data_IF_599030311326
#
_entry.id   IF_599030311326
#
_cell.length_a   1.000
_cell.length_b   1.000
_cell.length_c   1.000
_cell.angle_alpha   90.00
_cell.angle_beta   90.00
_cell.angle_gamma   90.00
#
_symmetry.space_group_name_H-M   'P 1'
#
loop_
_entity.id
_entity.type
_entity.pdbx_description
1 polymer ?
#
# COMPACT_ATOMS: atom_id res chain seq x y z
N UNK A 1 -11.75 27.36 -31.60
CA UNK A 1 -12.14 26.19 -30.24
C UNK A 1 -10.67 25.59 -29.74
N UNK A 2 -10.52 25.84 -28.38
CA UNK A 2 -8.90 24.98 -27.82
C UNK A 2 -9.70 24.03 -27.31
N UNK A 3 -8.81 22.91 -27.50
CA UNK A 3 -9.29 21.76 -26.86
C UNK A 3 -8.28 21.51 -25.73
N UNK A 4 -8.31 20.85 -23.96
CA UNK A 4 -7.14 20.43 -23.68
C UNK A 4 -7.44 19.46 -22.99
N UNK A 5 -6.56 18.70 -22.14
CA UNK A 5 -6.51 17.25 -21.91
C UNK A 5 -5.96 17.64 -20.34
N UNK A 6 -6.85 16.79 -19.24
CA UNK A 6 -6.25 16.60 -18.13
C UNK A 6 -5.97 15.31 -17.54
N UNK A 7 -4.67 15.03 -16.62
CA UNK A 7 -4.32 13.61 -16.42
C UNK A 7 -2.92 13.52 -15.36
N UNK A 8 -3.24 12.66 -14.47
CA UNK A 8 -1.91 12.17 -13.59
C UNK A 8 -1.46 10.85 -14.08
N UNK A 9 -0.15 11.13 -13.49
CA UNK A 9 0.09 9.38 -13.89
C UNK A 9 1.56 9.51 -12.81
N UNK A 10 1.48 8.25 -11.57
CA UNK A 10 2.39 7.60 -10.65
C UNK A 10 3.12 6.08 -10.79
N UNK A 11 3.66 5.57 -10.77
CA UNK A 11 4.65 4.41 -10.80
C UNK A 11 5.48 4.43 -10.04
N UNK A 12 5.20 4.18 -8.62
CA UNK A 12 5.35 4.25 -7.23
C UNK A 12 6.42 3.04 -7.01
N UNK A 13 6.78 1.90 -7.69
CA UNK A 13 7.05 0.65 -7.89
C UNK A 13 8.91 1.48 -8.64
N UNK A 14 8.50 2.16 -9.54
CA UNK A 14 9.83 2.47 -10.29
C UNK A 14 10.47 3.73 -9.22
N UNK A 15 9.95 4.48 -8.84
CA UNK A 15 10.63 5.69 -8.16
C UNK A 15 10.77 5.51 -6.85
N UNK A 16 9.84 4.75 -6.19
CA UNK A 16 10.48 4.67 -4.36
C UNK A 16 11.67 3.38 -4.53
N UNK A 17 13.07 3.27 -5.40
CA UNK A 17 13.60 2.68 -5.39
C UNK A 17 15.03 3.17 -5.46
N UNK A 18 16.28 2.80 -5.46
CA UNK A 18 17.82 3.36 -5.13
C UNK A 18 18.16 4.48 -5.83
N UNK A 19 17.61 4.30 -7.10
CA UNK A 19 17.43 5.66 -8.23
C UNK A 19 16.98 6.59 -7.83
N UNK A 20 15.73 7.04 -6.54
CA UNK A 20 15.12 8.10 -6.31
C UNK A 20 16.14 9.28 -5.93
N UNK A 21 15.38 10.50 -6.52
CA UNK A 21 16.00 11.48 -6.61
C UNK A 21 15.48 11.87 -5.28
N UNK A 22 17.19 12.36 -4.32
CA UNK A 22 16.95 13.37 -2.69
C UNK A 22 17.44 14.35 -3.02
N UNK A 23 18.10 14.97 -4.17
CA UNK A 23 18.46 16.47 -4.27
C UNK A 23 17.09 17.43 -4.14
N UNK A 24 17.54 18.49 -3.19
CA UNK A 24 16.61 19.34 -2.34
C UNK A 24 15.33 18.35 -1.84
N UNK A 25 15.24 17.18 -2.01
CA UNK A 25 14.34 16.87 -0.93
C UNK A 25 13.28 17.37 0.48
N UNK A 26 14.39 17.98 0.87
CA UNK A 26 14.07 18.91 2.40
C UNK A 26 14.66 20.18 2.03
N UNK A 27 14.09 21.02 2.90
CA UNK A 27 14.59 22.39 2.61
C UNK A 27 14.76 23.34 4.62
N UNK A 28 15.94 23.74 4.42
CA UNK A 28 16.37 24.07 6.14
C UNK A 28 15.58 24.74 6.77
N UNK A 29 15.18 25.94 6.01
CA UNK A 29 14.45 26.70 6.87
C UNK A 29 13.08 25.93 7.02
N UNK A 30 12.33 25.25 6.18
CA UNK A 30 11.14 24.59 6.41
C UNK A 30 11.35 23.58 7.89
N UNK A 31 12.80 23.15 7.89
CA UNK A 31 12.86 22.13 8.38
C UNK A 31 12.80 22.79 10.43
N UNK A 32 13.53 24.08 10.51
CA UNK A 32 13.69 24.67 11.38
C UNK A 32 12.03 25.19 12.20
N UNK A 33 11.45 26.00 10.87
CA UNK A 33 10.61 26.77 11.37
C UNK A 33 9.04 26.09 11.25
N UNK A 34 8.88 25.39 10.18
CA UNK A 34 7.70 24.28 9.94
C UNK A 34 7.51 23.05 9.80
N UNK A 35 8.87 22.12 10.98
CA UNK A 35 9.00 20.59 11.20
C UNK A 35 7.97 19.62 10.30
N UNK A 36 6.74 20.03 11.26
CA UNK A 36 4.87 19.28 10.83
C UNK A 36 4.99 19.12 9.17
N UNK A 37 5.49 20.06 8.04
CA UNK A 37 5.24 20.11 6.78
C UNK A 37 6.08 18.66 6.55
N UNK A 38 7.36 17.58 7.04
CA UNK A 38 7.59 16.62 7.20
C UNK A 38 7.21 15.55 7.69
N UNK A 39 5.93 15.64 8.50
CA UNK A 39 5.28 14.75 8.94
C UNK A 39 4.61 13.80 7.65
N UNK A 40 5.07 12.21 8.14
CA UNK A 40 4.66 10.91 7.32
C UNK A 40 3.32 10.95 7.18
N UNK A 41 2.34 11.05 5.80
CA UNK A 41 1.07 10.37 5.90
C UNK A 41 0.73 9.26 7.40
N UNK A 42 1.22 8.44 7.40
CA UNK A 42 0.79 7.32 8.18
C UNK A 42 0.71 8.44 9.76
N UNK A 43 1.48 9.31 10.45
CA UNK A 43 1.48 10.00 11.48
C UNK A 43 0.47 11.12 11.45
N UNK A 44 0.25 11.57 10.32
CA UNK A 44 -0.85 12.50 10.29
C UNK A 44 -2.19 11.80 10.48
N UNK A 45 -2.43 10.52 9.83
CA UNK A 45 -3.46 9.56 9.96
C UNK A 45 -3.75 8.95 11.81
N UNK A 46 -2.49 9.16 12.43
CA UNK A 46 -2.53 8.39 13.65
C UNK A 46 -3.49 9.56 14.61
N UNK A 47 -2.80 11.07 14.02
CA UNK A 47 -3.05 12.15 14.87
C UNK A 47 -4.46 12.23 14.74
N UNK A 48 -5.49 12.60 13.19
CA UNK A 48 -6.85 12.40 12.97
C UNK A 48 -7.36 11.54 13.83
N UNK A 49 -7.26 10.40 13.52
CA UNK A 49 -7.58 9.34 14.79
C UNK A 49 -7.78 9.70 15.67
N UNK A 50 -6.83 10.03 16.47
CA UNK A 50 -6.73 10.25 18.27
C UNK A 50 -7.72 11.43 18.65
N UNK A 51 -7.19 12.50 17.73
CA UNK A 51 -7.85 14.00 17.82
C UNK A 51 -9.68 14.01 17.58
N UNK A 52 -10.45 12.95 16.32
CA UNK A 52 -11.68 12.86 16.14
C UNK A 52 -12.09 11.48 16.99
N UNK A 53 -11.07 11.19 17.82
CA UNK A 53 -11.62 9.26 18.78
C UNK A 53 -12.02 8.41 17.97
N UNK A 54 -11.49 8.31 16.35
CA UNK A 54 -12.02 7.35 15.92
C UNK A 54 -11.30 5.91 15.88
N UNK A 55 -12.16 4.88 16.46
CA UNK A 55 -11.70 3.81 17.17
C UNK A 55 -10.88 2.65 16.07
N UNK A 56 -9.95 1.66 16.34
CA UNK A 56 -10.02 1.36 15.27
C UNK A 56 -10.37 0.25 14.89
N UNK A 57 -11.38 -0.42 15.25
CA UNK A 57 -12.66 -0.68 15.03
C UNK A 57 -13.41 -0.12 13.90
N UNK A 58 -13.96 1.07 14.04
CA UNK A 58 -14.31 1.82 13.04
C UNK A 58 -13.45 2.24 12.04
N UNK A 59 -12.31 1.92 11.70
CA UNK A 59 -11.20 2.09 10.67
C UNK A 59 -11.68 0.89 9.94
N UNK A 60 -11.27 -0.26 10.93
CA UNK A 60 -11.65 -1.91 10.13
C UNK A 60 -12.70 -1.91 8.99
N UNK A 61 -13.86 -1.52 9.91
CA UNK A 61 -15.17 -1.64 9.50
C UNK A 61 -15.15 -0.99 7.95
N UNK A 62 -14.58 0.48 7.96
CA UNK A 62 -14.46 1.05 6.74
C UNK A 62 -13.86 0.67 6.09
N UNK A 63 -12.69 0.44 6.11
CA UNK A 63 -11.66 -0.82 5.19
C UNK A 63 -12.56 -2.10 4.69
N UNK A 64 -13.26 -2.87 5.19
CA UNK A 64 -13.73 -3.91 4.62
C UNK A 64 -15.27 -3.59 4.18
N UNK A 65 -15.82 -2.43 3.93
CA UNK A 65 -16.48 -1.84 3.45
C UNK A 65 -16.64 -1.34 1.80
N UNK A 66 -15.28 -0.64 2.10
CA UNK A 66 -14.52 -0.32 0.86
C UNK A 66 -14.14 -1.61 -0.32
N UNK A 67 -13.44 -2.65 0.25
CA UNK A 67 -13.10 -3.85 -0.46
C UNK A 67 -14.72 -4.48 -0.99
N UNK A 68 -15.60 -4.33 -0.15
CA UNK A 68 -16.93 -4.67 -0.67
C UNK A 68 -17.28 -4.64 -1.87
N UNK A 69 -17.05 -2.70 -1.42
CA UNK A 69 -18.14 -2.13 -2.67
C UNK A 69 -17.34 -2.54 -3.86
N UNK A 70 -15.69 -1.98 -3.68
CA UNK A 70 -14.95 -2.31 -5.06
C UNK A 70 -14.92 -3.89 -5.71
N UNK A 71 -15.28 -4.85 -4.85
CA UNK A 71 -15.61 -6.55 -5.14
C UNK A 71 -17.08 -6.53 -5.64
N UNK A 72 -17.99 -5.44 -5.40
CA UNK A 72 -19.67 -5.73 -6.40
C UNK A 72 -19.64 -4.95 -7.46
N UNK A 73 -18.21 -3.90 -7.98
CA UNK A 73 -18.23 -3.18 -8.54
C UNK A 73 -17.72 -3.66 -9.90
N UNK A 74 -16.80 -4.12 -9.25
CA UNK A 74 -15.62 -4.55 -10.26
C UNK A 74 -16.56 -6.04 -10.70
N UNK A 75 -17.86 -6.80 -9.72
CA UNK A 75 -18.51 -7.97 -10.75
C UNK A 75 -19.46 -7.85 -11.40
N UNK A 76 -20.20 -6.28 -11.27
CA UNK A 76 -21.30 -5.91 -11.81
C UNK A 76 -20.50 -5.05 -13.51
N UNK A 77 -19.40 -5.25 -13.34
CA UNK A 77 -18.75 -4.50 -14.67
C UNK A 77 -18.87 -3.22 -14.83
N UNK A 78 -18.99 -2.15 -13.66
CA UNK A 78 -18.94 -0.97 -13.54
C UNK A 78 -17.60 -0.18 -14.07
N UNK A 79 -16.80 -0.44 -13.62
CA UNK A 79 -15.27 -0.31 -14.37
C UNK A 79 -15.22 -0.40 -16.00
N UNK A 80 -15.74 -0.89 -16.59
CA UNK A 80 -15.64 -1.73 -17.57
C UNK A 80 -15.41 -0.24 -19.01
N UNK A 81 -15.97 0.69 -18.76
CA UNK A 81 -16.21 1.94 -19.61
C UNK A 81 -14.81 3.26 -19.48
N UNK A 82 -13.85 2.96 -18.09
CA UNK A 82 -13.20 3.40 -17.78
C UNK A 82 -11.88 2.90 -17.79
N UNK A 83 -11.38 1.66 -17.48
CA UNK A 83 -10.55 0.83 -17.07
C UNK A 83 -10.23 0.47 -18.82
N UNK A 84 -8.71 0.92 -19.22
CA UNK A 84 -8.57 0.46 -20.53
C UNK A 84 -7.74 -0.94 -20.22
N UNK A 85 -7.52 -2.20 -21.03
CA UNK A 85 -6.51 -3.11 -20.40
C UNK A 85 -5.05 -2.93 -21.36
N UNK A 86 -4.21 -2.82 -20.13
CA UNK A 86 -3.19 -2.48 -20.39
C UNK A 86 -1.76 -3.55 -20.20
N UNK A 87 -1.63 -4.35 -21.67
CA UNK A 87 -0.72 -5.53 -22.10
C UNK A 87 0.75 -4.77 -20.78
N UNK A 88 1.73 -5.73 -20.57
CA UNK A 88 2.67 -5.45 -19.18
C UNK A 88 3.41 -6.38 -19.44
N UNK A 89 4.32 -6.08 -19.00
CA UNK A 89 5.85 -7.84 -18.52
C UNK A 89 5.89 -7.67 -17.16
N UNK A 90 4.72 -8.65 -16.50
CA UNK A 90 4.77 -8.78 -15.08
C UNK A 90 6.27 -9.57 -14.77
N UNK A 91 7.49 -9.23 -13.76
CA UNK A 91 8.31 -9.74 -12.98
C UNK A 91 7.67 -10.83 -12.02
N UNK A 92 7.37 -12.18 -12.27
CA UNK A 92 7.02 -13.11 -11.51
C UNK A 92 7.97 -13.46 -10.87
N UNK A 93 7.89 -13.62 -9.72
CA UNK A 93 9.03 -14.33 -8.10
C UNK A 93 8.48 -16.11 -8.17
N UNK A 94 9.33 -17.11 -8.66
CA UNK A 94 8.65 -18.41 -7.42
C UNK A 94 8.92 -18.19 -5.93
N UNK A 95 7.86 -18.57 -5.27
CA UNK A 95 7.48 -18.64 -3.94
C UNK A 95 8.69 -19.74 -3.53
N UNK A 96 9.22 -20.87 -4.13
CA UNK A 96 9.46 -21.76 -3.34
C UNK A 96 11.35 -21.33 -3.54
N UNK A 97 11.72 -20.54 -4.81
CA UNK A 97 12.89 -20.71 -5.64
C UNK A 97 13.16 -18.41 -5.50
N UNK A 98 13.15 -17.56 -4.43
CA UNK A 98 12.63 -16.55 -5.00
C UNK A 98 13.63 -15.68 -5.24
N UNK A 99 14.92 -16.34 -5.65
CA UNK A 99 16.02 -16.01 -6.44
C UNK A 99 15.91 -15.84 -8.40
N UNK A 100 14.68 -16.83 -8.99
CA UNK A 100 14.23 -16.92 -10.19
C UNK A 100 13.29 -15.89 -10.16
N UNK A 101 13.19 -14.68 -11.11
CA UNK A 101 12.90 -13.38 -11.75
C UNK A 101 12.40 -14.02 -13.02
N UNK A 102 11.03 -14.76 -13.83
CA UNK A 102 10.44 -14.39 -14.70
C UNK A 102 10.15 -13.74 -15.43
N UNK A 103 10.06 -13.17 -16.77
CA UNK A 103 9.27 -12.54 -17.53
C UNK A 103 8.01 -12.68 -17.41
N UNK A 104 6.87 -12.58 -17.71
CA UNK A 104 5.93 -13.08 -18.04
C UNK A 104 4.69 -12.07 -18.25
N UNK A 105 4.16 -12.10 -19.91
CA UNK A 105 3.33 -11.22 -20.11
C UNK A 105 2.10 -11.64 -19.61
N UNK A 106 1.66 -9.94 -19.11
CA UNK A 106 -0.20 -10.37 -18.54
C UNK A 106 -0.63 -9.35 -19.46
N UNK A 107 -1.61 -9.34 -19.35
CA UNK A 107 -2.97 -7.92 -19.68
C UNK A 107 -3.74 -7.74 -18.69
N UNK A 108 -3.47 -6.74 -17.92
CA UNK A 108 -3.56 -5.67 -16.76
C UNK A 108 -5.49 -5.17 -17.37
N UNK A 109 -6.40 -6.48 -16.87
CA UNK A 109 -7.69 -5.77 -17.09
C UNK A 109 -8.52 -4.81 -16.22
N UNK A 110 -8.20 -5.19 -14.46
CA UNK A 110 -8.61 -4.91 -13.48
C UNK A 110 -8.02 -4.59 -12.57
N UNK A 111 -8.63 -3.97 -11.44
CA UNK A 111 -7.17 -3.14 -10.13
C UNK A 111 -7.14 -4.61 -9.39
N UNK A 112 -5.73 -4.72 -9.26
CA UNK A 112 -5.34 -5.68 -8.68
C UNK A 112 -5.43 -6.07 -7.50
N UNK A 113 -5.56 -4.53 -6.61
CA UNK A 113 -5.55 -4.19 -5.52
C UNK A 113 -6.92 -4.69 -4.16
N UNK A 114 -8.10 -5.24 -5.27
CA UNK A 114 -8.94 -5.56 -4.40
C UNK A 114 -8.65 -7.25 -3.99
N UNK A 115 -9.23 -7.78 -2.71
CA UNK A 115 -8.97 -8.81 -1.93
C UNK A 115 -10.57 -8.89 -1.18
N UNK A 116 -11.73 -9.77 -1.96
CA UNK A 116 -12.57 -10.36 -2.27
C UNK A 116 -12.65 -10.89 -0.36
N UNK A 117 -13.70 -11.17 0.10
CA UNK A 117 -14.01 -11.78 1.49
C UNK A 117 -12.89 -11.77 2.50
N UNK A 118 -12.67 -10.56 2.65
CA UNK A 118 -12.21 -9.60 4.33
C UNK A 118 -13.37 -9.85 4.98
N UNK A 119 -13.32 -10.22 5.92
CA UNK A 119 -14.13 -9.89 7.41
C UNK A 119 -13.19 -9.13 8.66
N UNK A 120 -14.48 -8.35 8.67
CA UNK A 120 -13.88 -7.09 9.84
C UNK A 120 -13.68 -7.72 11.14
N UNK A 121 -14.32 -9.04 11.20
CA UNK A 121 -13.86 -10.08 12.76
C UNK A 121 -12.82 -11.29 12.28
N UNK A 122 -12.36 -10.91 11.48
CA UNK A 122 -10.95 -11.70 11.20
C UNK A 122 -9.80 -11.49 12.20
N UNK A 123 -9.30 -12.40 13.74
CA UNK A 123 -8.95 -11.92 14.10
C UNK A 123 -7.08 -11.58 13.78
N UNK A 124 -6.63 -11.69 12.62
CA UNK A 124 -5.93 -11.35 11.93
C UNK A 124 -5.91 -9.67 11.21
N UNK A 125 -7.25 -9.08 10.46
CA UNK A 125 -7.49 -7.80 10.84
C UNK A 125 -7.06 -6.72 11.89
N UNK A 126 -8.01 -7.62 13.16
CA UNK A 126 -8.11 -6.72 14.62
C UNK A 126 -6.07 -6.75 15.57
N UNK A 127 -5.10 -7.87 14.92
CA UNK A 127 -4.33 -7.87 15.61
C UNK A 127 -3.06 -7.32 14.34
N UNK A 128 -3.59 -7.15 12.91
CA UNK A 128 -2.98 -6.50 12.08
C UNK A 128 -2.44 -5.34 12.83
N UNK A 129 -2.71 -4.61 13.84
CA UNK A 129 -2.55 -2.96 14.59
C UNK A 129 -1.98 -3.67 15.67
N UNK A 130 -1.49 -5.10 15.67
CA UNK A 130 -0.48 -5.19 16.90
C UNK A 130 0.93 -5.23 16.20
N UNK A 131 1.41 -4.79 14.87
CA UNK A 131 2.42 -4.30 14.78
C UNK A 131 2.59 -3.00 16.31
N UNK A 132 2.89 -3.43 17.83
CA UNK A 132 3.81 -3.05 18.56
C UNK A 132 4.86 -1.97 17.68
N UNK A 133 4.31 -1.13 17.91
CA UNK A 133 5.58 0.01 17.23
C UNK A 133 6.38 0.30 18.12
N UNK A 134 7.81 -0.23 17.49
CA UNK A 134 8.34 -0.35 18.25
C UNK A 134 9.63 1.14 17.42
N UNK A 135 10.00 1.96 17.97
CA UNK A 135 10.39 3.44 17.61
C UNK A 135 11.91 3.28 17.14
N UNK A 136 12.50 2.05 16.68
CA UNK A 136 13.30 1.74 16.32
C UNK A 136 12.73 1.28 14.64
N UNK A 137 11.94 0.61 14.03
CA UNK A 137 11.72 -0.04 12.88
C UNK A 137 10.41 -0.03 12.57
N UNK A 138 10.56 0.84 11.39
CA UNK A 138 9.51 1.29 10.52
C UNK A 138 7.99 0.36 9.98
N UNK A 139 7.05 0.48 10.04
CA UNK A 139 5.90 -0.29 9.84
C UNK A 139 5.30 -1.15 8.70
N UNK A 140 4.68 -1.93 9.19
CA UNK A 140 4.14 -3.23 7.65
C UNK A 140 2.79 -3.63 8.00
N UNK A 141 2.16 -4.00 7.22
CA UNK A 141 1.08 -4.63 7.19
C UNK A 141 0.97 -5.93 6.91
N UNK A 142 0.08 -6.80 7.42
CA UNK A 142 -0.28 -8.50 7.58
C UNK A 142 -1.35 -8.77 6.48
N UNK A 143 -1.34 -9.95 6.26
CA UNK A 143 -2.27 -10.59 5.74
C UNK A 143 -2.18 -11.91 5.93
N UNK A 144 -3.52 -12.68 6.54
CA UNK A 144 -3.59 -14.45 7.06
C UNK A 144 -2.32 -14.83 7.88
N UNK A 145 -1.72 -13.91 8.78
CA UNK A 145 -0.77 -13.93 9.59
C UNK A 145 0.77 -13.75 9.01
N UNK A 146 0.89 -13.45 7.53
CA UNK A 146 1.93 -13.09 7.15
C UNK A 146 2.14 -11.57 6.98
N UNK A 147 3.65 -10.85 7.26
CA UNK A 147 4.09 -9.47 6.75
C UNK A 147 3.68 -9.24 5.40
N UNK A 148 3.31 -8.30 5.10
CA UNK A 148 2.52 -7.63 3.46
C UNK A 148 3.01 -6.49 4.00
N UNK A 149 4.19 -5.89 3.45
CA UNK A 149 4.44 -4.33 3.00
C UNK A 149 3.96 -4.29 1.82
N UNK A 150 3.72 -3.28 1.96
CA UNK A 150 3.41 -2.95 0.52
C UNK A 150 4.44 -2.74 -0.87
N UNK A 151 5.49 -3.11 -0.26
CA UNK A 151 6.40 -2.98 -1.33
C UNK A 151 7.11 -5.10 -1.21
N UNK A 152 6.41 -6.06 -1.70
CA UNK A 152 6.68 -7.41 -1.57
C UNK A 152 8.31 -7.86 -1.12
N UNK A 153 8.71 -8.12 0.03
CA UNK A 153 9.75 -8.97 0.61
C UNK A 153 9.98 -9.18 1.77
N UNK A 154 9.46 -10.11 2.63
CA UNK A 154 9.54 -11.26 3.65
C UNK A 154 10.78 -12.22 3.29
N UNK A 155 11.80 -11.63 3.58
CA UNK A 155 12.61 -12.47 3.89
C UNK A 155 12.92 -13.38 4.68
N UNK A 156 12.22 -14.73 5.34
CA UNK A 156 12.15 -15.87 6.39
C UNK A 156 10.93 -15.41 7.36
N UNK A 157 10.76 -16.76 7.89
CA UNK A 157 9.67 -17.14 9.46
C UNK A 157 10.88 -17.60 10.27
N UNK A 158 10.84 -16.41 11.27
CA UNK A 158 11.61 -16.53 12.58
C UNK A 158 11.08 -15.91 13.20
N UNK A 159 10.93 -16.08 14.70
CA UNK A 159 10.84 -15.17 15.78
C UNK A 159 11.49 -14.06 15.99
N UNK A 160 12.33 -13.41 15.07
CA UNK A 160 13.32 -12.52 14.94
C UNK A 160 12.65 -11.54 13.43
N UNK A 161 12.26 -10.85 14.10
CA UNK A 161 11.58 -10.25 12.61
C UNK A 161 12.40 -9.77 11.65
N UNK A 162 11.50 -9.16 10.69
CA UNK A 162 12.11 -8.71 9.18
C UNK A 162 13.10 -7.93 9.58
N UNK A 163 14.29 -7.73 9.34
CA UNK A 163 15.47 -7.24 9.52
C UNK A 163 15.40 -6.06 7.63
N UNK A 164 15.55 -5.23 7.81
CA UNK A 164 15.93 -3.93 6.78
C UNK A 164 17.15 -3.91 6.19
N UNK A 165 17.47 -4.23 5.21
CA UNK A 165 18.46 -3.71 4.38
C UNK A 165 18.18 -2.33 3.72
#
# INVERSE_FOLDING_TARGET
MTITVGGGLESISLVQNDNMNRHRARDDWIKTNQPALYMSMLETAEIVSARYNISRHTQDEYAVQSQDRTHQAQTEGRFDNEIVPLTSIMKSVDREKPVQVTDVEVTLEKDEGNRPGNDARDPLYVEAGVCRWNESRRGSLYYRGQCVSAFGRCLGSGADGCQAS
#
